data_IF_228804390177
#
_entry.id   IF_228804390177
#
_cell.length_a   1.000
_cell.length_b   1.000
_cell.length_c   1.000
_cell.angle_alpha   90.00
_cell.angle_beta   90.00
_cell.angle_gamma   90.00
#
_symmetry.space_group_name_H-M   'P 1'
#
loop_
_entity.id
_entity.type
_entity.pdbx_description
1 polymer ?
#
# COMPACT_ATOMS: atom_id res chain seq x y z
N UNK A 1 -19.81 6.51 7.40
CA UNK A 1 -19.77 7.32 8.69
C UNK A 1 -20.21 8.35 7.54
N UNK A 2 -20.73 10.01 8.66
CA UNK A 2 -20.96 10.78 8.09
C UNK A 2 -19.61 11.95 8.15
N UNK A 3 -19.54 12.80 7.29
CA UNK A 3 -18.13 13.71 7.41
C UNK A 3 -18.20 14.26 8.78
N UNK A 4 -18.81 14.69 9.49
CA UNK A 4 -18.82 15.35 11.02
C UNK A 4 -17.80 14.18 12.23
N UNK A 5 -18.14 13.11 11.59
CA UNK A 5 -17.78 11.47 12.33
C UNK A 5 -16.33 11.27 12.11
N UNK A 6 -15.74 11.03 10.59
CA UNK A 6 -14.48 11.35 10.09
C UNK A 6 -13.49 12.54 11.18
N UNK A 7 -14.12 13.51 10.96
CA UNK A 7 -13.70 14.73 11.71
C UNK A 7 -13.56 14.88 13.03
N UNK A 8 -14.28 14.33 13.40
CA UNK A 8 -14.05 13.96 15.18
C UNK A 8 -12.82 12.78 15.11
N UNK A 9 -12.79 11.72 14.53
CA UNK A 9 -11.96 10.86 14.59
C UNK A 9 -10.31 11.32 14.02
N UNK A 10 -10.27 12.37 13.20
CA UNK A 10 -8.98 13.00 12.42
C UNK A 10 -8.82 13.84 14.05
N UNK A 11 -9.47 14.77 14.20
CA UNK A 11 -9.10 15.65 15.48
C UNK A 11 -8.60 14.98 16.51
N UNK A 12 -9.13 13.78 17.24
CA UNK A 12 -8.60 13.14 18.60
C UNK A 12 -6.97 12.62 17.92
N UNK A 13 -6.92 12.29 16.44
CA UNK A 13 -5.68 11.39 16.45
C UNK A 13 -5.00 12.25 16.31
N UNK A 14 -5.25 13.73 15.33
CA UNK A 14 -4.22 15.15 15.48
C UNK A 14 -3.55 15.33 16.99
N UNK A 15 -4.78 15.43 17.80
CA UNK A 15 -4.30 15.61 19.52
C UNK A 15 -3.67 14.80 19.94
N UNK A 16 -3.69 13.49 19.73
CA UNK A 16 -3.03 12.41 20.27
C UNK A 16 -1.22 12.44 19.44
N UNK A 17 -1.27 13.29 18.41
CA UNK A 17 -0.15 12.54 17.70
C UNK A 17 -0.03 11.29 17.01
N UNK A 18 -0.96 10.74 16.81
CA UNK A 18 -1.43 9.93 15.94
C UNK A 18 -1.68 9.60 14.51
N UNK A 19 -0.85 9.04 13.39
CA UNK A 19 -1.96 9.30 12.05
C UNK A 19 -3.25 8.33 12.03
N UNK A 20 -4.18 8.88 11.09
CA UNK A 20 -5.64 8.38 10.91
C UNK A 20 -5.66 7.98 9.11
N UNK A 21 -6.01 6.82 9.11
CA UNK A 21 -6.32 6.26 7.72
C UNK A 21 -8.02 5.39 7.94
N UNK A 22 -8.12 5.83 6.47
CA UNK A 22 -9.47 5.23 6.26
C UNK A 22 -9.26 4.29 5.00
N UNK A 23 -10.11 2.98 5.55
CA UNK A 23 -10.43 2.31 4.64
C UNK A 23 -11.57 2.47 3.89
N UNK A 24 -11.62 2.99 2.33
CA UNK A 24 -12.51 3.40 1.68
C UNK A 24 -12.11 3.25 -0.25
N UNK A 25 -13.04 2.26 -0.68
CA UNK A 25 -13.56 1.87 -2.15
C UNK A 25 -13.97 3.16 -3.33
N UNK A 26 -14.91 3.44 -2.52
CA UNK A 26 -15.57 4.39 -3.56
C UNK A 26 -15.50 5.67 -3.55
N UNK A 27 -15.60 6.63 -4.90
CA UNK A 27 -15.09 7.82 -4.88
C UNK A 27 -15.15 9.14 -3.96
N UNK A 28 -16.29 8.70 -3.27
CA UNK A 28 -17.20 9.69 -2.82
C UNK A 28 -16.55 9.64 -1.32
N UNK A 29 -16.62 8.30 -0.45
CA UNK A 29 -15.73 7.89 0.57
C UNK A 29 -14.30 8.37 0.69
N UNK A 30 -14.02 7.94 -0.31
CA UNK A 30 -12.30 8.74 -0.37
C UNK A 30 -12.24 9.95 -0.31
N UNK A 31 -13.09 10.81 -1.24
CA UNK A 31 -12.69 12.10 -1.00
C UNK A 31 -13.47 13.00 0.37
N UNK A 32 -14.44 12.12 0.70
CA UNK A 32 -14.82 12.86 2.01
C UNK A 32 -13.88 12.51 2.76
N UNK A 33 -13.05 11.55 3.35
CA UNK A 33 -12.00 10.84 4.02
C UNK A 33 -10.65 12.08 4.28
N UNK A 34 -10.79 12.13 2.82
CA UNK A 34 -9.14 13.17 2.28
C UNK A 34 -9.31 14.58 2.39
N UNK A 35 -10.90 14.90 2.58
CA UNK A 35 -11.47 15.94 3.50
C UNK A 35 -11.27 16.24 4.71
N UNK A 36 -11.59 15.32 5.40
CA UNK A 36 -11.45 15.50 6.56
C UNK A 36 -10.28 15.31 7.81
N UNK A 37 -9.43 15.17 6.25
CA UNK A 37 -7.82 15.14 6.86
C UNK A 37 -7.48 14.38 7.50
N UNK A 38 -7.62 12.76 7.05
CA UNK A 38 -6.98 11.62 6.91
C UNK A 38 -5.36 11.33 6.08
N UNK A 39 -4.86 10.22 6.94
CA UNK A 39 -3.31 10.50 6.32
C UNK A 39 -3.27 9.44 5.74
N UNK A 40 -3.97 8.58 5.07
CA UNK A 40 -4.05 7.51 4.09
C UNK A 40 -5.38 7.13 3.78
N UNK A 41 -5.02 6.35 2.26
CA UNK A 41 -6.47 5.74 2.22
C UNK A 41 -6.40 4.62 1.86
N UNK A 42 -6.50 3.32 2.15
CA UNK A 42 -6.33 2.06 2.10
C UNK A 42 -7.22 1.71 0.74
N UNK A 43 -6.70 0.56 0.29
CA UNK A 43 -7.27 0.65 -1.04
C UNK A 43 -7.56 1.16 -2.19
N UNK A 44 -8.46 2.96 -2.27
CA UNK A 44 -8.51 3.70 -2.96
C UNK A 44 -9.01 2.99 -4.53
N UNK A 45 -9.42 1.74 -4.17
CA UNK A 45 -10.01 1.26 -5.95
C UNK A 45 -10.58 2.06 -6.79
N UNK A 46 -12.12 2.89 -6.41
CA UNK A 46 -12.82 3.82 -7.13
C UNK A 46 -12.26 4.82 -7.44
N UNK A 47 -11.33 5.35 -7.09
CA UNK A 47 -10.68 6.54 -7.04
C UNK A 47 -10.70 7.60 -7.99
N UNK A 48 -11.42 9.02 -8.16
CA UNK A 48 -11.96 9.01 -9.47
C UNK A 48 -10.62 10.23 -9.72
N UNK A 49 -10.73 10.84 -10.82
CA UNK A 49 -9.86 12.21 -10.96
C UNK A 49 -9.74 13.37 -9.53
N UNK A 50 -11.03 13.81 -9.53
CA UNK A 50 -10.93 14.66 -8.15
C UNK A 50 -10.19 13.61 -6.81
N UNK A 51 -10.52 12.89 -6.72
CA UNK A 51 -9.67 12.40 -5.39
C UNK A 51 -8.27 12.07 -5.70
N UNK A 52 -8.03 11.77 -6.64
CA UNK A 52 -6.21 11.86 -7.19
C UNK A 52 -6.19 13.17 -7.19
N UNK A 53 -6.52 14.62 -7.85
CA UNK A 53 -6.16 15.72 -7.35
C UNK A 53 -6.45 16.07 -5.90
N UNK A 54 -7.28 15.74 -5.16
CA UNK A 54 -7.61 16.25 -3.67
C UNK A 54 -6.16 15.75 -3.18
N UNK A 55 -5.99 13.75 -2.65
CA UNK A 55 -5.02 13.26 -2.62
C UNK A 55 -4.08 13.75 -2.68
N UNK A 56 -3.04 14.29 -3.83
CA UNK A 56 -2.23 14.85 -4.09
C UNK A 56 -1.55 16.56 -3.29
N UNK A 57 -3.13 17.19 -3.32
CA UNK A 57 -2.90 18.64 -3.07
C UNK A 57 -3.19 18.71 -1.56
N UNK A 58 -3.79 17.49 -1.04
CA UNK A 58 -3.44 17.57 0.85
C UNK A 58 -2.50 16.42 1.13
N UNK A 59 -1.94 15.93 -0.06
CA UNK A 59 -0.99 15.14 0.64
C UNK A 59 -0.65 13.91 1.18
N UNK A 60 -2.20 13.42 1.17
CA UNK A 60 -3.00 12.34 1.69
C UNK A 60 -2.60 10.80 0.72
N UNK A 61 -1.58 9.56 1.64
CA UNK A 61 -0.96 8.77 0.90
C UNK A 61 -1.95 7.89 -0.07
N UNK A 62 -1.74 7.24 -1.11
CA UNK A 62 -2.89 5.86 -1.26
C UNK A 62 -2.26 4.47 -1.04
N UNK A 63 -2.69 3.79 -0.50
CA UNK A 63 -2.19 2.41 0.15
C UNK A 63 -3.33 1.09 -0.72
N UNK A 64 -2.47 1.05 -2.02
CA UNK A 64 -3.62 -0.05 -2.85
C UNK A 64 -2.96 -1.16 -3.51
N UNK A 65 -3.70 -2.05 -3.07
CA UNK A 65 -3.45 -3.20 -2.87
C UNK A 65 -3.91 -4.20 -4.21
N UNK A 66 -3.08 -3.86 -5.40
CA UNK A 66 -3.26 -4.23 -7.02
C UNK A 66 -2.86 -5.47 -7.09
N UNK A 67 -2.54 -6.18 -6.63
CA UNK A 67 -2.74 -8.09 -6.70
C UNK A 67 -3.54 -8.70 -5.94
N UNK A 68 -4.11 -8.15 -5.40
CA UNK A 68 -5.21 -8.99 -4.14
C UNK A 68 -6.16 -9.19 -5.42
N UNK A 69 -6.20 -8.94 -6.31
CA UNK A 69 -7.65 -9.00 -7.24
C UNK A 69 -6.86 -10.26 -7.87
N UNK A 70 -6.26 -10.49 -8.67
CA UNK A 70 -5.26 -11.74 -9.18
C UNK A 70 -5.56 -13.12 -8.66
N UNK A 71 -5.35 -12.85 -6.78
CA UNK A 71 -5.32 -14.28 -5.98
C UNK A 71 -6.73 -14.74 -6.15
N UNK A 72 -8.02 -13.56 -5.44
CA UNK A 72 -9.37 -13.78 -5.42
C UNK A 72 -9.79 -14.26 -6.56
N UNK A 73 -9.47 -13.84 -7.94
CA UNK A 73 -10.16 -14.53 -9.04
C UNK A 73 -9.25 -16.27 -9.81
N UNK A 74 -8.76 -16.69 -8.85
CA UNK A 74 -7.64 -17.78 -9.27
C UNK A 74 -8.00 -18.45 -8.04
N UNK A 75 -7.44 -18.29 -6.72
CA UNK A 75 -7.74 -19.08 -5.02
C UNK A 75 -8.90 -18.98 -5.00
N UNK A 76 -9.66 -17.85 -4.91
CA UNK A 76 -11.06 -18.05 -4.69
C UNK A 76 -12.20 -18.31 -5.12
N UNK A 77 -11.81 -18.64 -6.79
CA UNK A 77 -12.50 -19.41 -7.72
C UNK A 77 -12.38 -21.22 -7.59
N UNK A 78 -11.05 -21.05 -7.19
CA UNK A 78 -11.10 -22.90 -6.88
C UNK A 78 -11.51 -23.46 -5.63
N UNK A 79 -11.29 -22.57 -4.81
CA UNK A 79 -11.93 -22.70 -3.27
C UNK A 79 -13.36 -22.22 -3.02
N UNK A 80 -13.74 -21.68 -3.96
CA UNK A 80 -15.76 -21.64 -4.42
C UNK A 80 -15.83 -20.42 -3.61
N UNK A 81 -15.34 -19.52 -3.18
CA UNK A 81 -16.09 -18.43 -2.33
C UNK A 81 -16.88 -17.74 -3.05
N UNK A 82 -17.44 -16.75 -1.99
CA UNK A 82 -19.11 -16.75 -2.21
C UNK A 82 -19.25 -15.63 -3.69
N UNK A 83 -19.81 -15.75 -4.70
CA UNK A 83 -19.80 -15.46 -6.09
C UNK A 83 -20.26 -13.95 -5.95
N UNK A 84 -20.68 -13.09 -4.89
CA UNK A 84 -20.80 -11.98 -4.91
C UNK A 84 -19.36 -11.43 -4.58
N UNK A 85 -18.68 -12.14 -3.72
CA UNK A 85 -16.96 -11.48 -3.47
C UNK A 85 -16.15 -11.44 -4.82
N UNK A 86 -16.68 -12.84 -5.56
CA UNK A 86 -15.68 -12.92 -6.90
C UNK A 86 -16.40 -11.95 -8.21
N UNK A 87 -17.64 -11.41 -8.07
CA UNK A 87 -18.06 -10.35 -9.01
C UNK A 87 -17.65 -9.24 -8.56
N UNK A 88 -17.85 -8.90 -7.60
CA UNK A 88 -17.31 -7.52 -6.64
C UNK A 88 -15.48 -6.84 -7.25
N UNK A 89 -14.99 -8.20 -7.59
CA UNK A 89 -13.79 -8.30 -7.53
C UNK A 89 -12.88 -8.16 -8.97
N UNK A 90 -13.92 -9.19 -9.67
CA UNK A 90 -14.07 -9.04 -11.41
C UNK A 90 -14.42 -7.16 -11.67
N UNK A 91 -14.85 -6.62 -11.27
CA UNK A 91 -15.84 -5.65 -11.54
C UNK A 91 -14.81 -4.26 -11.09
N UNK A 92 -13.65 -4.48 -10.22
CA UNK A 92 -13.15 -3.62 -9.46
C UNK A 92 -11.69 -3.71 -9.67
N UNK A 93 -10.95 -4.70 -9.75
CA UNK A 93 -9.61 -5.00 -9.78
C UNK A 93 -8.84 -4.42 -11.15
N UNK A 94 -9.51 -4.02 -12.40
CA UNK A 94 -9.01 -3.40 -13.34
C UNK A 94 -8.79 -2.18 -13.39
N UNK A 95 -10.20 -1.26 -12.81
CA UNK A 95 -10.43 -0.26 -12.61
C UNK A 95 -9.04 0.35 -11.54
N UNK A 96 -9.19 -0.38 -10.27
CA UNK A 96 -7.92 -0.05 -9.46
C UNK A 96 -6.90 0.10 -9.92
N UNK A 97 -6.48 -1.30 -10.50
CA UNK A 97 -5.34 -0.60 -11.32
C UNK A 97 -4.94 -0.03 -12.00
N UNK A 98 -5.85 0.93 -13.42
CA UNK A 98 -5.96 1.82 -14.14
C UNK A 98 -5.84 3.09 -13.26
N UNK A 99 -6.64 3.48 -12.01
CA UNK A 99 -6.58 4.47 -11.05
C UNK A 99 -5.14 4.26 -10.42
N UNK A 100 -4.57 3.20 -9.89
CA UNK A 100 -3.29 3.49 -9.24
C UNK A 100 -2.07 4.27 -10.49
N UNK A 101 -2.20 3.77 -11.48
CA UNK A 101 -1.50 4.43 -12.92
C UNK A 101 -1.56 5.61 -12.89
N UNK A 102 -3.07 5.91 -13.11
CA UNK A 102 -3.39 7.87 -12.92
C UNK A 102 -2.64 8.40 -11.57
N UNK A 103 -2.88 8.02 -10.56
CA UNK A 103 -2.52 8.44 -9.29
C UNK A 103 -1.09 8.55 -9.10
N UNK A 104 -0.23 7.54 -9.93
CA UNK A 104 0.98 7.50 -9.56
C UNK A 104 2.00 8.35 -10.42
N UNK A 105 1.39 8.56 -11.82
CA UNK A 105 1.58 9.58 -12.94
C UNK A 105 0.92 10.82 -12.49
N UNK A 106 0.18 11.28 -11.42
CA UNK A 106 0.16 12.36 -10.89
C UNK A 106 0.70 12.97 -9.85
N UNK A 107 1.13 11.93 -9.60
CA UNK A 107 2.46 12.54 -8.33
C UNK A 107 1.62 12.38 -7.69
N UNK A 108 0.81 11.50 -7.19
CA UNK A 108 0.70 11.01 -5.97
C UNK A 108 1.22 10.20 -4.10
N UNK A 109 1.25 10.40 -3.54
CA UNK A 109 1.85 9.68 -2.73
C UNK A 109 1.49 8.30 -2.90
N UNK A 110 2.07 7.12 -3.17
CA UNK A 110 1.98 5.72 -2.98
C UNK A 110 2.43 4.81 -1.83
N UNK A 111 1.86 4.51 -0.71
CA UNK A 111 2.49 4.04 -0.06
C UNK A 111 1.81 2.27 -0.43
N UNK A 112 3.65 1.05 0.18
CA UNK A 112 3.25 0.18 -0.30
C UNK A 112 2.40 -0.95 0.58
N UNK A 113 0.89 -1.64 0.42
CA UNK A 113 -0.15 -2.39 0.72
C UNK A 113 -0.41 -2.90 0.18
N UNK A 114 -0.57 -4.47 1.17
CA UNK A 114 -0.96 -5.63 0.55
C UNK A 114 -1.94 -6.25 0.74
N UNK A 115 -2.29 -5.75 2.24
CA UNK A 115 -4.08 -6.87 2.69
C UNK A 115 -4.18 -8.60 2.78
N UNK A 116 -2.76 -8.78 3.17
CA UNK A 116 -2.17 -9.54 3.27
C UNK A 116 -3.31 -10.15 4.50
N UNK A 117 -3.80 -11.46 4.50
CA UNK A 117 -4.62 -11.89 4.98
C UNK A 117 -6.00 -12.59 3.92
N UNK A 118 -6.09 -11.98 3.15
CA UNK A 118 -7.21 -12.05 2.02
C UNK A 118 -6.12 -13.06 1.33
N UNK A 119 -4.86 -13.08 1.16
CA UNK A 119 -3.74 -14.52 0.97
C UNK A 119 -2.82 -14.82 1.76
N UNK A 120 -2.24 -15.72 1.54
CA UNK A 120 -0.86 -16.17 2.81
C UNK A 120 -0.04 -15.23 2.90
N UNK A 121 -0.01 -14.47 4.51
CA UNK A 121 1.44 -14.16 4.76
C UNK A 121 2.95 -14.64 4.16
N UNK A 122 3.76 -13.76 3.54
CA UNK A 122 4.91 -14.58 2.71
C UNK A 122 4.58 -13.76 0.88
N UNK A 123 3.37 -14.28 0.70
CA UNK A 123 2.89 -13.89 -1.03
C UNK A 123 3.01 -11.74 -0.95
N UNK A 124 3.28 -11.15 0.23
CA UNK A 124 3.29 -9.95 0.40
C UNK A 124 4.50 -8.96 -0.97
N UNK A 125 5.11 -9.78 -1.37
CA UNK A 125 6.05 -9.10 -2.17
C UNK A 125 5.48 -9.26 -3.28
N UNK A 126 4.55 -10.10 -3.76
CA UNK A 126 4.12 -10.46 -5.35
C UNK A 126 3.32 -8.80 -5.56
N UNK A 127 3.45 -7.78 -4.51
CA UNK A 127 2.43 -6.62 -4.74
C UNK A 127 3.36 -6.05 -5.64
N UNK A 128 4.92 -6.33 -5.33
CA UNK A 128 5.82 -5.15 -5.99
C UNK A 128 5.87 -5.47 -7.64
N UNK A 129 5.55 -6.74 -8.02
CA UNK A 129 6.05 -7.16 -9.56
C UNK A 129 4.36 -6.52 -10.14
N UNK A 130 3.40 -6.14 -9.33
CA UNK A 130 2.38 -5.40 -9.90
C UNK A 130 2.61 -3.82 -9.69
N UNK A 131 2.85 -3.45 -8.82
CA UNK A 131 3.43 -2.15 -9.27
C UNK A 131 4.19 -1.26 -10.14
N UNK A 132 5.45 -2.19 -10.33
CA UNK A 132 6.22 -1.95 -11.60
C UNK A 132 5.45 -2.27 -12.78
N UNK A 133 4.52 -3.47 -13.35
CA UNK A 133 3.55 -3.36 -14.02
C UNK A 133 3.03 -2.36 -14.38
N UNK A 134 2.54 -1.54 -13.35
CA UNK A 134 1.62 -0.62 -13.49
C UNK A 134 1.80 0.67 -13.29
N UNK A 135 3.08 0.86 -13.46
CA UNK A 135 4.00 2.00 -13.66
C UNK A 135 5.28 2.90 -13.08
N UNK A 136 5.51 2.28 -11.83
CA UNK A 136 6.17 2.55 -10.91
C UNK A 136 7.74 2.11 -11.87
N UNK A 137 8.77 2.57 -11.27
CA UNK A 137 10.02 1.70 -11.27
C UNK A 137 10.45 0.79 -10.01
N UNK A 138 11.48 -0.28 -10.12
CA UNK A 138 11.60 -0.80 -9.08
C UNK A 138 12.00 -0.26 -8.29
N UNK A 139 12.74 1.13 -8.06
CA UNK A 139 13.35 1.95 -7.14
C UNK A 139 12.10 2.40 -6.16
N UNK A 140 11.30 3.53 -7.18
CA UNK A 140 9.85 3.61 -6.48
C UNK A 140 9.27 2.81 -5.72
N UNK A 141 8.87 1.41 -6.24
CA UNK A 141 8.34 0.64 -5.33
C UNK A 141 9.02 -0.08 -4.09
N UNK A 142 10.09 -0.22 -4.31
CA UNK A 142 10.91 -0.27 -3.10
C UNK A 142 11.15 0.60 -2.29
N UNK A 143 11.25 1.86 -2.71
CA UNK A 143 10.45 3.00 -1.64
C UNK A 143 9.70 3.47 -1.08
N UNK A 144 8.30 2.83 -1.85
CA UNK A 144 6.79 3.14 -1.08
C UNK A 144 7.02 1.97 -0.08
N UNK A 145 7.65 0.90 -0.12
CA UNK A 145 7.63 -0.13 1.22
C UNK A 145 8.59 0.25 2.25
N UNK A 146 9.65 1.04 1.99
CA UNK A 146 10.69 1.78 3.15
C UNK A 146 10.28 3.10 3.51
N UNK A 147 11.28 4.12 2.49
CA UNK A 147 11.65 5.43 3.01
C UNK A 147 10.21 6.11 2.98
N UNK A 148 9.04 5.94 2.05
CA UNK A 148 7.68 6.82 2.48
C UNK A 148 6.74 6.00 3.23
N UNK A 149 7.04 4.38 3.52
CA UNK A 149 6.27 4.26 4.25
C UNK A 149 6.52 4.37 5.30
N UNK A 150 7.91 4.40 5.88
CA UNK A 150 7.93 5.30 7.08
C UNK A 150 8.05 7.04 7.70
N UNK A 151 8.04 7.71 6.25
CA UNK A 151 7.56 9.00 6.44
C UNK A 151 5.64 8.88 6.64
N UNK A 152 4.95 8.19 6.03
CA UNK A 152 3.53 8.19 6.40
C UNK A 152 2.85 7.32 7.76
N UNK A 153 3.73 6.18 8.33
CA UNK A 153 3.90 6.31 9.56
C UNK A 153 4.48 6.88 10.58
N UNK A 154 5.03 8.33 10.19
CA UNK A 154 5.75 8.86 11.16
C UNK A 154 6.73 8.39 11.91
N UNK A 155 7.46 7.41 11.22
CA UNK A 155 8.91 6.38 12.01
C UNK A 155 9.88 6.91 10.41
N UNK A 156 10.07 8.08 10.39
CA UNK A 156 11.29 8.19 9.20
C UNK A 156 12.49 8.18 9.71
N UNK A 157 12.67 8.59 10.89
CA UNK A 157 13.54 8.61 11.98
C UNK A 157 14.39 7.19 12.63
N UNK A 158 13.28 6.34 12.25
CA UNK A 158 13.88 4.86 13.03
C UNK A 158 13.81 3.79 11.95
N UNK A 159 13.04 4.02 10.74
CA UNK A 159 12.80 2.84 9.73
C UNK A 159 13.12 3.44 8.05
N UNK A 160 13.17 2.05 7.45
CA UNK A 160 13.05 2.37 5.82
C UNK A 160 14.12 2.70 5.18
N UNK A 161 15.57 2.65 6.74
CA UNK A 161 17.04 2.98 5.58
C UNK A 161 17.53 2.64 6.42
N UNK A 162 19.28 2.07 5.95
CA UNK A 162 20.15 1.59 6.17
C UNK A 162 21.01 2.67 6.80
N UNK A 163 20.81 3.21 7.75
CA UNK A 163 21.58 4.19 8.68
C UNK A 163 22.15 4.29 9.82
N UNK A 164 23.10 4.19 10.70
CA UNK A 164 23.17 4.67 11.89
C UNK A 164 22.42 5.23 12.70
N UNK A 165 21.86 4.80 14.01
CA UNK A 165 20.65 5.09 14.52
C UNK A 165 19.53 4.53 14.52
N UNK A 166 19.42 3.58 12.76
CA UNK A 166 18.53 3.02 12.56
C UNK A 166 18.11 1.57 13.52
N UNK A 167 16.65 1.29 13.13
CA UNK A 167 16.64 -0.17 13.30
C UNK A 167 17.60 -1.33 12.19
N UNK A 168 18.14 -1.91 12.78
CA UNK A 168 18.82 -2.99 11.83
C UNK A 168 17.43 -4.23 11.64
N UNK A 169 16.48 -3.32 10.85
CA UNK A 169 15.73 -4.53 10.04
C UNK A 169 15.68 -4.81 8.54
N UNK A 170 17.17 -5.40 7.93
CA UNK A 170 17.59 -5.79 7.03
C UNK A 170 17.00 -6.90 6.20
N UNK A 171 16.64 -7.18 4.68
CA UNK A 171 16.54 -7.99 4.10
C UNK A 171 17.92 -8.22 3.32
N UNK A 172 18.27 -9.03 2.33
CA UNK A 172 19.14 -9.05 1.41
C UNK A 172 17.99 -9.86 0.54
N UNK A 173 18.43 -10.15 -0.96
CA UNK A 173 18.20 -10.90 -2.25
C UNK A 173 19.93 -11.23 -2.43
N UNK A 174 19.67 -12.18 -4.10
CA UNK A 174 20.74 -12.53 -3.79
C UNK A 174 21.33 -11.91 -5.26
N UNK A 175 20.78 -11.28 -5.86
CA UNK A 175 20.74 -10.13 -7.19
C UNK A 175 20.68 -8.98 -6.70
N UNK A 176 20.65 -7.92 -8.14
CA UNK A 176 20.08 -6.67 -8.18
C UNK A 176 18.45 -6.44 -8.15
N UNK A 177 17.75 -6.23 -7.09
CA UNK A 177 15.86 -6.04 -7.42
C UNK A 177 16.03 -5.12 -8.16
N UNK A 178 16.96 -3.86 -8.29
CA UNK A 178 16.42 -2.83 -9.42
C UNK A 178 15.60 -3.49 -10.96
N UNK A 179 17.15 -4.17 -11.10
CA UNK A 179 16.94 -5.13 -12.46
C UNK A 179 15.64 -6.15 -12.43
N UNK A 180 15.63 -6.63 -11.46
CA UNK A 180 14.34 -8.06 -11.16
C UNK A 180 13.99 -7.83 -10.07
N UNK A 181 12.67 -6.76 -9.95
CA UNK A 181 11.96 -6.85 -8.86
C UNK A 181 11.28 -7.84 -8.06
N UNK A 182 10.98 -9.07 -8.59
CA UNK A 182 10.94 -10.39 -8.60
C UNK A 182 11.22 -10.97 -7.50
N UNK A 183 12.97 -10.61 -7.38
CA UNK A 183 13.84 -11.03 -6.38
C UNK A 183 13.57 -10.88 -4.99
N UNK A 184 12.93 -9.39 -4.65
CA UNK A 184 12.11 -9.93 -3.36
C UNK A 184 11.03 -10.75 -2.97
N UNK A 185 10.47 -11.86 -4.24
CA UNK A 185 9.47 -12.55 -3.88
C UNK A 185 10.42 -13.70 -3.09
N UNK A 186 11.76 -13.93 -3.36
CA UNK A 186 12.82 -15.18 -2.64
C UNK A 186 13.46 -14.22 -1.45
N UNK A 187 13.51 -13.63 -0.56
CA UNK A 187 14.60 -13.21 0.60
C UNK A 187 15.39 -14.29 1.01
N UNK A 188 16.48 -14.10 0.74
CA UNK A 188 17.51 -14.79 1.19
C UNK A 188 18.11 -14.81 2.68
N UNK A 189 17.81 -13.01 3.79
CA UNK A 189 18.13 -13.02 4.56
C UNK A 189 17.31 -12.20 5.02
N UNK A 190 17.22 -12.70 6.08
CA UNK A 190 16.51 -11.42 7.06
C UNK A 190 17.04 -11.21 8.52
N UNK A 191 17.03 -10.15 8.93
CA UNK A 191 17.37 -9.49 9.85
C UNK A 191 16.35 -8.68 10.77
N UNK A 192 16.08 -8.52 11.60
CA UNK A 192 15.01 -7.93 12.43
C UNK A 192 15.70 -7.32 13.84
N UNK A 193 15.77 -6.12 14.19
CA UNK A 193 16.39 -5.75 14.87
C UNK A 193 18.29 -5.93 15.97
N UNK A 194 18.77 -6.54 14.50
CA UNK A 194 20.39 -6.65 14.35
C UNK A 194 20.30 -8.51 14.74
N UNK A 195 19.03 -9.30 14.86
CA UNK A 195 19.27 -10.66 15.02
C UNK A 195 19.13 -11.64 13.61
N UNK A 196 19.30 -11.66 13.26
CA UNK A 196 19.46 -12.78 11.90
C UNK A 196 18.09 -14.15 12.21
N UNK A 197 17.68 -13.75 11.73
CA UNK A 197 16.38 -15.00 11.46
C UNK A 197 16.33 -15.62 10.26
N UNK A 198 16.69 -15.50 9.36
CA UNK A 198 16.72 -15.97 7.91
C UNK A 198 18.05 -15.94 7.62
N UNK A 199 18.89 -17.05 7.02
CA UNK A 199 20.23 -16.80 6.36
C UNK A 199 20.34 -18.46 5.47
N UNK A 200 20.09 -18.08 3.65
CA UNK A 200 20.36 -19.20 2.77
C UNK A 200 21.15 -19.22 1.60
#
# INVERSE_FOLDING_TARGET
MDPDEIEAVVSVGQEAGIRVTAHAHGAESIKQAILAGVNSIEHASLIDDEGIRLAKEKGVALSMDIYNGDYINTVGVIEEWPEEFLRKNRETTQIQRENFTKAHQAGVIIVYGTDAGVYPHGDNAKQFAYMVNYGMTSLEAIQSATIVAAKVMNWEDRVGQIKPGYFADIIAVRDNPLLNIRLLEDINVVIKGGVVYKAN
#
